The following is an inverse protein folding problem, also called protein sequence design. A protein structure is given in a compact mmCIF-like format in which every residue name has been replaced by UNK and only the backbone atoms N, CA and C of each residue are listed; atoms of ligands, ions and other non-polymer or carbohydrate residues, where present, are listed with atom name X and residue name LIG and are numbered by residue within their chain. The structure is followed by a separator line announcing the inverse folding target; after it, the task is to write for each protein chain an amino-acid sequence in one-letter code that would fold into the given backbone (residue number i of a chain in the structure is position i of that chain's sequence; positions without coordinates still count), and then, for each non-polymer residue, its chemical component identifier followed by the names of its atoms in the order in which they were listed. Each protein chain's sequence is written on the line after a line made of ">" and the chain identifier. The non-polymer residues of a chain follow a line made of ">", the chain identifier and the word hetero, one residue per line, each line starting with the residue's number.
data_IF_088093640597
#
_entry.id   IF_088093640597
#
_cell.length_a   1.000
_cell.length_b   1.000
_cell.length_c   1.000
_cell.angle_alpha   90.00
_cell.angle_beta   90.00
_cell.angle_gamma   90.00
#
_symmetry.space_group_name_H-M   'P 1'
#
loop_
_entity.id
_entity.type
_entity.pdbx_description
1 polymer ?
#
# COMPACT_ATOMS: atom_id res chain seq x y z
N UNK A 1 34.32 14.25 16.07
CA UNK A 1 33.48 13.51 16.68
C UNK A 1 33.70 11.84 16.74
N UNK A 2 33.30 11.38 18.39
CA UNK A 2 34.12 10.20 18.78
C UNK A 2 33.04 8.86 17.49
N UNK A 3 33.43 7.47 17.34
CA UNK A 3 33.24 6.75 16.67
C UNK A 3 31.84 5.99 17.00
N UNK A 4 31.93 5.88 18.36
CA UNK A 4 31.08 5.55 19.11
C UNK A 4 29.35 6.59 19.22
N UNK A 5 29.52 7.56 18.66
CA UNK A 5 28.40 8.55 18.51
C UNK A 5 27.80 8.15 17.08
N UNK A 6 27.97 8.49 16.06
CA UNK A 6 27.55 7.67 15.14
C UNK A 6 26.91 5.95 14.96
N UNK A 7 27.73 5.38 16.01
CA UNK A 7 26.48 3.92 15.66
C UNK A 7 25.61 4.00 16.53
N UNK A 8 25.40 4.78 17.70
CA UNK A 8 24.14 4.99 18.56
C UNK A 8 22.61 5.87 17.55
N UNK A 9 23.36 6.71 16.47
CA UNK A 9 22.78 7.62 15.49
C UNK A 9 22.21 6.47 14.52
N UNK A 10 22.90 5.19 13.77
CA UNK A 10 22.57 4.44 13.04
C UNK A 10 22.18 3.24 13.98
N UNK A 11 22.16 2.81 15.14
CA UNK A 11 20.98 1.23 15.95
C UNK A 11 20.08 1.81 15.43
N UNK A 12 19.81 3.22 16.21
CA UNK A 12 18.59 4.10 16.57
C UNK A 12 17.63 4.37 14.93
N UNK A 13 18.11 4.38 13.66
CA UNK A 13 17.50 4.54 12.58
C UNK A 13 17.56 3.33 12.07
N UNK A 14 17.74 2.46 12.39
CA UNK A 14 17.64 0.68 11.70
C UNK A 14 16.80 0.15 12.79
N UNK A 15 16.79 0.62 13.89
CA UNK A 15 15.53 0.19 14.73
C UNK A 15 13.93 0.29 14.57
N UNK A 16 14.20 1.82 14.56
CA UNK A 16 12.99 2.68 13.42
C UNK A 16 11.96 1.83 12.21
N UNK A 17 13.24 1.64 11.18
CA UNK A 17 13.28 0.72 10.29
C UNK A 17 12.35 -0.21 10.37
N UNK A 18 13.40 -1.29 11.00
CA UNK A 18 12.46 -2.69 11.20
C UNK A 18 11.53 -2.58 11.40
N UNK A 19 10.88 -1.33 12.72
CA UNK A 19 9.79 -1.47 13.30
C UNK A 19 8.64 -1.48 11.76
N UNK A 20 8.93 -0.19 11.25
CA UNK A 20 8.25 0.24 10.10
C UNK A 20 8.04 -0.73 9.28
N UNK A 21 8.55 -1.52 9.14
CA UNK A 21 8.79 -2.84 7.71
C UNK A 21 8.34 -4.16 8.32
N UNK A 22 8.21 -3.78 9.94
CA UNK A 22 7.46 -5.31 10.01
C UNK A 22 5.54 -4.66 10.44
N UNK A 23 5.26 -3.87 10.21
CA UNK A 23 4.01 -2.95 10.68
C UNK A 23 3.44 -3.23 9.05
N UNK A 24 4.50 -3.09 8.07
CA UNK A 24 3.56 -3.15 6.50
C UNK A 24 4.09 -4.03 6.62
N UNK A 25 4.85 -5.35 6.19
CA UNK A 25 4.56 -6.36 6.43
C UNK A 25 3.56 -7.28 6.85
N UNK A 26 3.35 -7.01 8.04
CA UNK A 26 1.96 -7.39 8.77
C UNK A 26 0.95 -6.98 8.22
N UNK A 27 0.29 -5.75 7.45
CA UNK A 27 -0.79 -5.71 6.95
C UNK A 27 -1.07 -6.14 5.92
N UNK A 28 0.29 -6.52 5.31
CA UNK A 28 0.08 -7.07 3.72
C UNK A 28 -0.17 -8.58 3.95
N UNK A 29 0.12 -8.86 4.75
CA UNK A 29 -0.12 -10.89 5.37
C UNK A 29 -1.57 -10.64 5.39
N UNK A 30 -1.94 -9.76 6.71
CA UNK A 30 -2.69 -9.76 6.94
C UNK A 30 -4.58 -9.56 5.62
N UNK A 31 -3.87 -8.77 4.92
CA UNK A 31 -5.01 -8.47 3.76
C UNK A 31 -4.97 -9.50 2.89
N UNK A 32 -4.11 -10.56 2.98
CA UNK A 32 -3.61 -11.36 1.55
C UNK A 32 -4.97 -12.67 2.48
N UNK A 33 -4.86 -12.95 3.96
CA UNK A 33 -5.60 -13.82 4.50
C UNK A 33 -7.17 -13.85 4.85
N UNK A 34 -7.39 -12.46 5.15
CA UNK A 34 -8.66 -12.07 4.65
C UNK A 34 -9.34 -12.08 3.34
N UNK A 35 -8.73 -12.10 2.45
CA UNK A 35 -9.57 -12.61 1.17
C UNK A 35 -9.59 -10.91 0.82
N UNK A 36 -9.00 -9.90 1.21
CA UNK A 36 -9.09 -8.35 0.58
C UNK A 36 -8.47 -8.12 -0.54
N UNK A 37 -8.81 -8.62 -1.49
CA UNK A 37 -7.93 -8.26 -2.56
C UNK A 37 -8.48 -7.35 -3.43
N UNK A 38 -9.62 -6.81 -3.45
CA UNK A 38 -9.95 -5.18 -3.53
C UNK A 38 -8.81 -4.17 -2.94
N UNK A 39 -8.66 -4.08 -1.97
CA UNK A 39 -7.91 -3.61 -0.42
C UNK A 39 -6.29 -3.51 -0.87
N UNK A 40 -5.85 -4.80 -1.30
CA UNK A 40 -4.43 -5.06 -1.49
C UNK A 40 -4.42 -4.41 -2.82
N UNK A 41 -5.27 -4.58 -3.87
CA UNK A 41 -4.94 -3.67 -4.92
C UNK A 41 -5.07 -2.04 -4.60
N UNK A 42 -6.07 -2.03 -4.16
CA UNK A 42 -6.25 0.12 -3.64
C UNK A 42 -4.90 0.40 -2.91
N UNK A 43 -4.39 -0.33 -2.53
CA UNK A 43 -3.59 0.18 -1.16
C UNK A 43 -1.94 0.05 -2.28
N UNK A 44 -1.50 -0.96 -3.50
CA UNK A 44 -0.39 -0.45 -4.10
C UNK A 44 -0.47 0.23 -5.40
N UNK A 45 -1.91 0.42 -6.23
CA UNK A 45 -2.15 1.51 -6.49
C UNK A 45 -1.66 3.06 -5.99
N UNK A 46 -2.45 3.09 -5.01
CA UNK A 46 -2.28 4.34 -4.41
C UNK A 46 -0.65 4.98 -4.18
N UNK A 47 0.09 3.79 -3.67
CA UNK A 47 1.52 3.92 -3.19
C UNK A 47 2.00 4.26 -4.59
N UNK A 48 2.31 3.32 -5.58
CA UNK A 48 2.88 3.25 -6.85
C UNK A 48 2.25 4.77 -7.28
N UNK A 49 0.86 5.35 -7.65
CA UNK A 49 0.89 6.71 -8.49
C UNK A 49 1.27 7.52 -7.33
N UNK A 50 1.09 7.73 -5.91
CA UNK A 50 1.45 8.33 -5.67
C UNK A 50 3.10 8.80 -5.42
N UNK A 51 3.98 7.88 -5.59
CA UNK A 51 5.41 7.81 -5.74
C UNK A 51 5.94 8.89 -7.50
N UNK A 52 5.01 7.96 -8.51
CA UNK A 52 4.82 8.57 -9.72
C UNK A 52 4.79 9.56 -9.89
N UNK A 53 3.61 10.43 -9.25
CA UNK A 53 3.27 12.32 -9.14
C UNK A 53 4.61 12.91 -8.61
N UNK A 54 4.78 12.09 -7.36
CA UNK A 54 6.09 12.85 -6.84
C UNK A 54 7.37 12.94 -7.49
N UNK A 55 7.54 12.04 -8.44
CA UNK A 55 8.85 11.92 -9.20
C UNK A 55 8.54 12.70 -10.17
N UNK A 56 7.32 12.87 -11.08
CA UNK A 56 7.52 13.57 -11.71
C UNK A 56 7.30 15.71 -11.43
N UNK A 57 7.13 15.82 -10.24
CA UNK A 57 7.62 16.97 -9.47
C UNK A 57 6.40 17.80 -9.49
N UNK A 58 5.04 17.29 -8.88
CA UNK A 58 3.94 17.49 -8.28
C UNK A 58 3.96 17.78 -6.82
N UNK A 59 3.32 18.86 -6.52
CA UNK A 59 2.98 18.81 -4.97
C UNK A 59 2.19 18.03 -4.65
N UNK A 60 3.01 17.07 -3.21
CA UNK A 60 2.66 16.04 -2.19
C UNK A 60 0.83 16.29 -1.66
N UNK A 61 0.50 17.89 -1.60
CA UNK A 61 -0.87 17.52 -1.50
C UNK A 61 -1.56 17.11 -2.89
N UNK A 62 -1.27 17.95 -4.11
CA UNK A 62 -2.01 17.33 -5.19
C UNK A 62 -1.94 16.04 -5.65
N UNK A 63 -0.69 15.40 -5.68
CA UNK A 63 -0.49 13.90 -5.57
C UNK A 63 -1.22 13.30 -5.17
N UNK A 64 -1.72 13.16 -3.55
CA UNK A 64 -2.31 12.57 -2.83
C UNK A 64 -3.79 12.56 -3.06
N UNK A 65 -4.43 13.57 -3.56
CA UNK A 65 -5.55 13.66 -3.78
C UNK A 65 -5.85 12.97 -5.08
N UNK A 66 -4.87 12.90 -6.19
CA UNK A 66 -5.21 12.23 -7.20
C UNK A 66 -5.24 10.51 -7.18
N UNK A 67 -3.82 10.35 -6.27
CA UNK A 67 -3.57 9.01 -6.44
C UNK A 67 -4.84 8.46 -5.70
N UNK A 68 -5.55 9.20 -4.49
CA UNK A 68 -6.61 8.50 -3.76
C UNK A 68 -7.89 8.45 -4.82
N UNK A 69 -8.31 9.53 -5.24
CA UNK A 69 -9.37 9.63 -6.04
C UNK A 69 -9.54 8.46 -7.36
N UNK A 70 -8.22 8.34 -8.33
CA UNK A 70 -7.61 7.40 -8.63
C UNK A 70 -7.95 5.45 -8.38
N UNK A 71 -7.05 5.64 -7.37
CA UNK A 71 -7.62 4.32 -6.51
C UNK A 71 -8.61 4.22 -6.29
N UNK A 72 -9.50 4.83 -5.63
CA UNK A 72 -11.38 4.58 -5.24
C UNK A 72 -11.23 4.08 -6.44
N UNK A 73 -11.63 4.92 -7.42
CA UNK A 73 -12.61 4.02 -8.80
C UNK A 73 -11.98 2.75 -9.06
N UNK A 74 -10.68 2.66 -9.41
CA UNK A 74 -10.04 0.85 -9.38
C UNK A 74 -10.38 -0.01 -8.78
N UNK A 75 -10.33 0.63 -7.06
CA UNK A 75 -11.25 -0.45 -6.36
C UNK A 75 -12.48 -0.56 -6.15
N UNK A 76 -13.26 0.26 -6.56
CA UNK A 76 -14.81 -0.09 -6.98
C UNK A 76 -15.22 -1.04 -7.95
N UNK A 77 -14.16 -1.08 -8.87
CA UNK A 77 -14.26 -1.74 -10.36
C UNK A 77 -13.67 -3.14 -10.14
N UNK A 78 -13.02 -3.25 -9.25
CA UNK A 78 -12.02 -4.74 -9.23
C UNK A 78 -13.01 -5.16 -8.06
N UNK A 79 -13.59 -4.72 -6.90
CA UNK A 79 -14.74 -5.53 -6.21
C UNK A 79 -15.77 -5.91 -7.06
N UNK A 80 -16.41 -4.90 -8.09
CA UNK A 80 -17.36 -5.53 -9.03
C UNK A 80 -17.20 -6.69 -9.96
N UNK A 81 -15.62 -7.01 -10.19
CA UNK A 81 -15.38 -7.91 -10.60
C UNK A 81 -15.23 -9.21 -10.01
N UNK A 82 -14.55 -8.65 -8.83
CA UNK A 82 -14.59 -9.70 -7.66
C UNK A 82 -16.23 -10.44 -7.33
N UNK A 83 -16.63 -9.72 -7.18
CA UNK A 83 -18.46 -10.07 -6.84
C UNK A 83 -18.99 -10.85 -7.99
N UNK A 84 -18.66 -10.18 -9.39
CA UNK A 84 -19.04 -11.40 -10.21
C UNK A 84 -18.87 -12.63 -10.74
N UNK A 85 -17.04 -12.56 -10.22
CA UNK A 85 -16.72 -14.07 -10.39
C UNK A 85 -17.14 -14.92 -9.32
N UNK A 86 -17.42 -14.65 -8.04
CA UNK A 86 -18.19 -15.35 -6.69
C UNK A 86 -19.44 -15.80 -7.09
N UNK A 87 -20.08 -14.76 -8.32
CA UNK A 87 -21.42 -14.89 -8.30
C UNK A 87 -21.57 -15.88 -9.47
N UNK A 88 -20.42 -16.08 -10.70
CA UNK A 88 -20.37 -16.94 -11.50
C UNK A 88 -20.07 -18.51 -10.74
N UNK A 89 -19.53 -18.59 -9.75
CA UNK A 89 -19.14 -19.63 -9.20
C UNK A 89 -20.50 -20.45 -8.30
N UNK A 90 -21.16 -19.65 -8.18
CA UNK A 90 -23.01 -19.59 -7.16
C UNK A 90 -23.74 -20.20 -8.44
N UNK A 91 -23.56 -20.10 -9.32
CA UNK A 91 -24.42 -21.36 -10.67
C UNK A 91 -23.68 -22.13 -10.80
N UNK A 92 -22.85 -23.37 -10.35
CA UNK A 92 -22.56 -24.75 -10.58
C UNK A 92 -24.02 -25.57 -10.53
N UNK A 93 -23.76 -26.50 -11.03
CA UNK A 93 -25.04 -27.62 -11.60
C UNK A 93 -25.85 -28.20 -10.19
#
# INVERSE_FOLDING_TARGET
>A
MKQQYKEYIKLNKNILLGFAASIIISAIVAQLFSGQVGEMVYTIIRWILQYYFLTIGYDTYIASLVSQSTSTVIYIVVVNLSIKLMRLYKNGP
#
